data_IF_833470573769
#
_entry.id   IF_833470573769
#
_cell.length_a   1.000
_cell.length_b   1.000
_cell.length_c   1.000
_cell.angle_alpha   90.00
_cell.angle_beta   90.00
_cell.angle_gamma   90.00
#
_symmetry.space_group_name_H-M   'P 1'
#
loop_
_entity.id
_entity.type
_entity.pdbx_description
1 polymer ?
#
# COMPACT_ATOMS: atom_id res chain seq x y z
N UNK A 1 -2.81 -25.86 14.23
CA UNK A 1 -3.26 -24.44 13.56
C UNK A 1 -3.10 -24.69 11.81
N UNK A 2 -4.53 -24.63 11.48
CA UNK A 2 -4.08 -25.19 9.89
C UNK A 2 -3.24 -24.21 9.54
N UNK A 3 -2.16 -24.60 8.09
CA UNK A 3 -1.25 -23.66 7.94
C UNK A 3 -1.52 -22.54 7.22
N UNK A 4 -2.68 -22.09 6.98
CA UNK A 4 -3.74 -21.41 6.19
C UNK A 4 -3.58 -20.16 7.09
N UNK A 5 -4.28 -19.93 8.47
CA UNK A 5 -4.43 -18.90 9.38
C UNK A 5 -2.88 -18.72 9.43
N UNK A 6 -1.50 -20.00 9.70
CA UNK A 6 -0.31 -18.54 9.85
C UNK A 6 0.20 -17.71 8.40
N UNK A 7 -0.02 -18.26 7.28
CA UNK A 7 -0.16 -17.46 6.36
C UNK A 7 -1.19 -16.32 6.42
N UNK A 8 -1.96 -16.43 6.22
CA UNK A 8 -2.96 -15.18 6.49
C UNK A 8 -2.72 -14.28 7.77
N UNK A 9 -2.57 -14.26 8.60
CA UNK A 9 -1.80 -13.64 10.08
C UNK A 9 -0.28 -12.91 9.66
N UNK A 10 0.05 -13.51 8.78
CA UNK A 10 1.62 -12.94 8.41
C UNK A 10 1.30 -11.81 6.89
N UNK A 11 0.57 -12.32 6.21
CA UNK A 11 -0.10 -11.32 5.44
C UNK A 11 -0.94 -9.88 5.65
N UNK A 12 -1.48 -9.96 7.28
CA UNK A 12 -2.02 -9.35 7.81
C UNK A 12 -1.28 -8.33 8.73
N UNK A 13 -0.12 -9.07 9.35
CA UNK A 13 1.09 -8.39 9.92
C UNK A 13 1.77 -7.50 9.00
N UNK A 14 2.00 -8.16 7.94
CA UNK A 14 2.88 -7.16 6.82
C UNK A 14 2.57 -6.02 6.46
N UNK A 15 1.16 -5.49 6.77
CA UNK A 15 0.72 -4.51 6.36
C UNK A 15 0.24 -3.44 7.63
N UNK A 16 0.00 -4.02 8.75
CA UNK A 16 -0.20 -3.36 10.04
C UNK A 16 0.37 -3.71 10.58
N UNK A 17 2.06 -3.76 11.20
CA UNK A 17 3.33 -3.74 11.43
C UNK A 17 3.95 -2.24 11.25
N UNK A 18 4.46 -1.90 11.99
CA UNK A 18 5.29 -0.39 12.91
C UNK A 18 6.69 -0.79 11.72
N UNK A 19 7.17 -1.94 11.28
CA UNK A 19 7.76 -1.98 9.75
C UNK A 19 7.00 -0.96 8.65
N UNK A 20 6.34 -1.47 8.55
CA UNK A 20 5.06 -1.35 7.21
C UNK A 20 4.84 0.84 7.31
N UNK A 21 5.47 1.25 7.59
CA UNK A 21 5.01 2.74 8.13
C UNK A 21 5.00 3.18 6.35
N UNK A 22 5.52 2.23 5.48
CA UNK A 22 5.22 2.97 3.97
C UNK A 22 4.02 2.66 3.52
N UNK A 23 3.92 1.29 3.71
CA UNK A 23 2.05 0.91 3.38
C UNK A 23 1.21 1.73 4.19
N UNK A 24 1.27 1.82 5.14
CA UNK A 24 0.15 3.07 6.09
C UNK A 24 0.70 4.16 5.28
N UNK A 25 1.58 4.87 4.86
CA UNK A 25 1.77 6.32 4.61
C UNK A 25 1.68 6.11 3.08
N UNK A 26 1.55 5.10 1.94
CA UNK A 26 0.66 4.75 0.78
C UNK A 26 -0.52 5.01 1.10
N UNK A 27 -1.29 4.10 1.71
CA UNK A 27 -2.38 4.04 2.06
C UNK A 27 -3.17 5.25 2.37
N UNK A 28 -2.42 6.11 3.90
CA UNK A 28 -2.69 7.10 4.06
C UNK A 28 -3.66 8.44 2.17
N UNK A 29 -2.02 8.50 2.10
CA UNK A 29 -1.59 9.49 1.00
C UNK A 29 -3.41 9.30 0.02
N UNK A 30 -3.41 7.39 -0.56
CA UNK A 30 -4.11 7.20 -1.57
C UNK A 30 -5.45 7.26 -1.31
N UNK A 31 -6.16 6.45 0.35
CA UNK A 31 -7.01 7.25 0.72
C UNK A 31 -7.86 8.52 0.78
N UNK A 32 -6.62 9.31 1.49
CA UNK A 32 -7.07 10.67 2.10
C UNK A 32 -8.53 11.36 0.76
N UNK A 33 -8.24 10.90 -0.79
CA UNK A 33 -8.97 11.63 -1.60
C UNK A 33 -10.49 11.18 -1.45
N UNK A 34 -10.54 10.07 -1.09
CA UNK A 34 -11.72 8.98 -1.48
C UNK A 34 -12.65 9.85 0.09
N UNK A 35 -14.03 10.05 -0.42
CA UNK A 35 -15.03 10.14 0.54
C UNK A 35 -15.77 8.88 1.02
N UNK A 36 -15.93 8.59 2.47
CA UNK A 36 -16.88 7.18 2.47
C UNK A 36 -17.97 6.85 1.88
N UNK A 37 -18.15 7.60 1.13
CA UNK A 37 -19.52 7.21 -0.10
C UNK A 37 -18.91 6.52 -1.67
N UNK A 38 -17.49 6.81 -1.36
CA UNK A 38 -17.15 6.27 -2.49
C UNK A 38 -16.62 4.89 -2.54
N UNK A 39 -17.06 3.94 -1.42
CA UNK A 39 -16.35 2.76 -0.96
C UNK A 39 -16.01 1.90 -1.86
N UNK A 40 -16.91 1.62 -3.33
CA UNK A 40 -16.30 0.62 -4.23
C UNK A 40 -15.21 1.31 -5.10
N UNK A 41 -14.89 2.18 -5.20
CA UNK A 41 -13.72 2.56 -6.20
C UNK A 41 -12.76 2.88 -4.87
N UNK A 42 -12.88 2.67 -3.48
CA UNK A 42 -11.70 2.41 -2.36
C UNK A 42 -11.26 0.89 -2.76
N UNK A 43 -12.32 -0.18 -2.34
CA UNK A 43 -12.19 -1.67 -2.67
C UNK A 43 -11.38 -1.78 -3.92
N UNK A 44 -12.00 -1.05 -5.26
CA UNK A 44 -10.99 -1.41 -6.25
C UNK A 44 -9.41 -1.15 -6.26
N UNK A 45 -9.27 -0.18 -5.47
CA UNK A 45 -8.06 0.53 -5.24
C UNK A 45 -7.14 0.29 -4.70
N UNK A 46 -7.93 -0.53 -3.09
CA UNK A 46 -6.62 -1.57 -2.25
C UNK A 46 -6.53 -3.08 -3.04
N UNK A 47 -7.64 -3.49 -3.81
CA UNK A 47 -7.76 -4.71 -4.68
C UNK A 47 -6.21 -5.08 -5.43
N UNK A 48 -6.34 -3.68 -6.26
CA UNK A 48 -5.39 -3.36 -7.61
C UNK A 48 -4.32 -3.25 -6.90
N UNK A 49 -3.83 -2.89 -5.83
CA UNK A 49 -2.93 -3.01 -4.65
C UNK A 49 -2.71 -4.11 -4.43
N UNK A 50 -3.00 -5.00 -4.08
CA UNK A 50 -3.28 -6.50 -4.15
C UNK A 50 -2.87 -7.41 -5.24
N UNK A 51 -3.31 -7.18 -6.54
CA UNK A 51 -2.91 -7.52 -7.54
C UNK A 51 -1.48 -7.47 -8.12
N UNK A 52 -1.07 -6.10 -7.64
CA UNK A 52 0.13 -5.77 -8.40
C UNK A 52 1.33 -6.45 -7.17
N UNK A 53 0.94 -6.66 -6.08
CA UNK A 53 1.72 -7.01 -5.07
C UNK A 53 2.02 -9.18 -5.20
N UNK A 54 0.75 -9.25 -5.71
CA UNK A 54 0.70 -10.79 -5.53
C UNK A 54 1.12 -11.46 -7.20
N UNK A 55 1.38 -10.36 -7.86
CA UNK A 55 2.28 -10.64 -9.75
C UNK A 55 3.65 -10.50 -9.29
N UNK A 56 4.18 -9.73 -8.74
CA UNK A 56 5.49 -9.32 -7.95
C UNK A 56 5.96 -10.47 -7.44
N UNK A 57 5.15 -11.13 -6.51
CA UNK A 57 5.20 -12.14 -5.35
C UNK A 57 5.45 -13.43 -6.32
N UNK A 58 4.43 -13.78 -7.11
CA UNK A 58 4.25 -14.96 -8.21
C UNK A 58 5.60 -14.89 -9.38
N UNK A 59 6.14 -13.75 -9.62
CA UNK A 59 7.44 -13.32 -10.62
C UNK A 59 8.97 -13.85 -9.62
N UNK A 60 8.81 -13.38 -8.15
CA UNK A 60 10.27 -13.70 -7.96
C UNK A 60 9.97 -15.22 -7.01
N UNK A 61 9.16 -15.88 -6.73
CA UNK A 61 8.94 -16.88 -6.24
C UNK A 61 9.05 -18.08 -7.40
N UNK A 62 8.95 -17.78 -8.66
CA UNK A 62 9.32 -18.48 -9.95
C UNK A 62 10.88 -18.41 -10.14
N UNK A 63 11.85 -17.44 -9.67
CA UNK A 63 12.50 -16.89 -9.99
C UNK A 63 13.02 -16.23 -11.21
N UNK A 64 11.90 -15.82 -11.77
CA UNK A 64 11.80 -15.25 -13.04
C UNK A 64 12.34 -13.89 -13.34
N UNK A 65 11.98 -13.13 -11.76
CA UNK A 65 12.96 -11.64 -11.88
C UNK A 65 13.40 -11.49 -10.52
N UNK A 66 14.11 -10.89 -10.23
CA UNK A 66 14.52 -10.10 -8.72
C UNK A 66 15.28 -8.99 -9.25
N UNK A 67 14.51 -7.51 -8.90
CA UNK A 67 15.22 -6.54 -9.16
C UNK A 67 15.88 -6.24 -7.54
N UNK A 68 17.17 -5.48 -7.84
CA UNK A 68 18.04 -5.21 -6.66
C UNK A 68 17.05 -4.48 -5.41
N UNK A 69 17.25 -4.63 -4.34
CA UNK A 69 17.18 -4.57 -3.13
C UNK A 69 16.97 -2.73 -2.54
N UNK A 70 17.92 -2.31 -2.94
CA UNK A 70 18.09 -1.03 -3.20
C UNK A 70 17.37 0.26 -4.17
N UNK A 71 16.82 -0.57 -5.22
CA UNK A 71 16.00 0.20 -6.22
C UNK A 71 14.80 0.31 -5.71
N UNK A 72 14.44 -0.82 -4.95
CA UNK A 72 12.91 -0.79 -4.90
C UNK A 72 12.53 -0.16 -3.83
N UNK A 73 13.76 0.01 -2.27
CA UNK A 73 13.57 0.76 -1.52
C UNK A 73 13.59 2.21 -1.80
N UNK A 74 14.40 2.63 -2.69
CA UNK A 74 13.99 4.40 -3.39
C UNK A 74 12.83 4.41 -4.11
N UNK A 75 12.06 2.91 -4.53
CA UNK A 75 11.21 3.33 -5.99
C UNK A 75 9.68 3.44 -5.03
N UNK A 76 9.64 2.90 -3.50
CA UNK A 76 8.57 2.57 -2.82
C UNK A 76 7.85 3.63 -2.31
N UNK A 77 9.25 5.10 -1.83
CA UNK A 77 8.74 6.30 -1.28
C UNK A 77 8.24 7.26 -2.81
N UNK A 78 9.27 6.89 -3.98
CA UNK A 78 9.09 7.62 -5.11
C UNK A 78 7.33 7.66 -5.46
N UNK A 79 6.83 6.13 -5.40
CA UNK A 79 5.65 5.59 -5.81
C UNK A 79 4.38 6.57 -4.99
N UNK A 80 4.57 6.89 -3.39
CA UNK A 80 4.15 7.54 -2.75
C UNK A 80 4.42 9.01 -3.05
N UNK A 81 5.25 9.89 -2.87
CA UNK A 81 5.51 10.75 -3.63
C UNK A 81 4.53 11.35 -4.77
N UNK A 82 4.62 10.46 -5.85
CA UNK A 82 3.63 11.08 -6.85
C UNK A 82 2.76 10.74 -6.36
N UNK A 83 1.95 9.86 -5.73
CA UNK A 83 0.85 9.92 -5.22
C UNK A 83 0.27 11.29 -4.14
N UNK A 84 0.82 12.09 -3.65
CA UNK A 84 1.08 12.96 -3.04
C UNK A 84 0.78 14.18 -4.08
N UNK A 85 2.11 14.38 -5.14
CA UNK A 85 1.81 15.13 -5.86
C UNK A 85 0.76 14.98 -6.40
N UNK A 86 0.05 14.22 -7.16
CA UNK A 86 -1.08 14.29 -8.18
C UNK A 86 -2.28 14.65 -6.91
N UNK A 87 -2.36 14.45 -5.78
CA UNK A 87 -3.16 14.82 -4.88
C UNK A 87 -3.66 16.19 -5.04
N UNK A 88 -2.40 17.00 -4.85
CA UNK A 88 -2.22 17.92 -4.66
C UNK A 88 -2.15 19.31 -5.95
N UNK A 89 -2.08 18.63 -7.34
CA UNK A 89 -2.40 18.77 -7.95
C UNK A 89 -4.09 18.99 -8.97
N UNK A 90 -4.45 18.02 -8.41
CA UNK A 90 -6.10 17.22 -8.70
C UNK A 90 -7.04 17.58 -7.83
N UNK A 91 -7.00 18.74 -6.70
CA UNK A 91 -7.80 18.88 -5.95
C UNK A 91 -8.72 18.52 -5.68
N UNK A 92 -9.77 19.30 -6.77
CA UNK A 92 -11.19 19.05 -7.37
C UNK A 92 -11.83 17.67 -8.21
N UNK A 93 -10.58 17.09 -8.17
CA UNK A 93 -11.23 15.97 -8.63
C UNK A 93 -10.85 14.46 -7.73
N UNK A 94 -12.29 13.84 -8.11
CA UNK A 94 -12.97 12.56 -7.35
C UNK A 94 -11.06 11.97 -7.86
N UNK A 95 -11.51 10.98 -6.57
CA UNK A 95 -10.53 9.19 -7.01
C UNK A 95 -10.50 8.37 -7.87
N UNK A 96 -9.71 8.77 -8.76
CA UNK A 96 -10.19 8.59 -10.30
C UNK A 96 -9.16 7.30 -10.73
N UNK A 97 -9.26 7.26 -12.83
CA UNK A 97 -7.99 5.98 -12.92
C UNK A 97 -6.98 6.08 -12.75
N UNK A 98 -6.64 7.40 -12.37
CA UNK A 98 -5.10 7.78 -12.36
C UNK A 98 -4.71 6.80 -10.88
N UNK A 99 -5.04 7.70 -9.67
CA UNK A 99 -5.05 6.82 -8.32
C UNK A 99 -5.22 4.78 -8.63
N UNK A 100 -6.21 4.68 -9.24
CA UNK A 100 -6.14 3.08 -9.52
C UNK A 100 -5.10 2.53 -9.91
N UNK A 101 -4.14 3.26 -10.81
CA UNK A 101 -2.99 2.85 -11.11
C UNK A 101 -1.77 3.11 -10.73
N UNK A 102 -1.85 4.11 -9.74
CA UNK A 102 -0.57 4.07 -9.07
C UNK A 102 -0.81 3.25 -7.69
N UNK A 103 -1.62 2.68 -7.21
CA UNK A 103 -1.99 1.79 -6.48
C UNK A 103 -1.60 0.53 -6.92
N UNK A 104 -1.83 0.11 -8.31
CA UNK A 104 -1.04 -1.25 -9.11
C UNK A 104 -0.06 -1.07 -9.22
N UNK A 105 0.69 -0.12 -9.54
CA UNK A 105 2.03 0.24 -9.77
C UNK A 105 3.04 0.21 -8.18
N UNK A 106 2.15 0.72 -7.16
CA UNK A 106 2.97 0.48 -5.99
C UNK A 106 2.48 -0.74 -5.33
N UNK A 107 2.14 -1.89 -5.42
CA UNK A 107 1.47 -2.99 -5.47
C UNK A 107 2.82 -3.69 -5.78
N UNK A 108 3.15 -3.94 -7.58
CA UNK A 108 4.21 -4.13 -8.28
C UNK A 108 5.26 -3.82 -7.44
N UNK A 109 6.08 -3.00 -7.17
CA UNK A 109 7.17 -2.22 -6.85
C UNK A 109 7.46 -2.74 -5.52
N UNK A 110 6.23 -2.69 -4.39
CA UNK A 110 6.54 -3.04 -3.19
C UNK A 110 6.34 -4.84 -2.97
N UNK A 111 5.96 -5.29 -3.43
CA UNK A 111 5.78 -6.95 -3.58
C UNK A 111 7.01 -7.85 -4.38
N UNK A 112 8.30 -6.57 -4.94
CA UNK A 112 9.39 -7.28 -4.74
C UNK A 112 10.12 -6.94 -3.66
N UNK A 113 9.77 -6.30 -2.62
CA UNK A 113 10.75 -5.48 -1.51
C UNK A 113 10.09 -7.08 -0.48
N UNK A 114 9.19 -7.83 -0.29
CA UNK A 114 9.10 -8.77 0.20
C UNK A 114 9.29 -10.31 -0.29
N UNK A 115 10.01 -9.95 -1.50
CA UNK A 115 9.70 -11.38 -2.42
C UNK A 115 10.74 -11.93 -1.79
N UNK A 116 11.94 -12.00 -1.14
CA UNK A 116 13.16 -12.85 -0.67
C UNK A 116 12.35 -13.59 0.74
N UNK A 117 12.04 -12.77 1.39
CA UNK A 117 11.17 -13.33 2.28
C UNK A 117 10.21 -14.54 1.96
N UNK A 118 8.85 -13.98 1.31
CA UNK A 118 8.00 -15.02 0.58
C UNK A 118 8.89 -15.91 0.26
N UNK A 119 9.80 -16.14 -0.25
CA UNK A 119 10.77 -17.34 -1.22
C UNK A 119 11.10 -18.78 -0.31
N UNK A 120 11.67 -17.78 0.91
CA UNK A 120 11.84 -18.75 2.34
C UNK A 120 10.75 -18.68 2.48
N UNK A 121 9.54 -18.67 2.73
CA UNK A 121 8.28 -19.07 3.44
C UNK A 121 7.53 -20.45 2.19
N UNK A 122 7.92 -19.96 0.94
CA UNK A 122 7.23 -21.16 0.29
C UNK A 122 8.07 -22.30 -0.19
N UNK A 123 9.54 -22.14 0.11
CA UNK A 123 10.19 -23.58 0.19
C UNK A 123 10.01 -24.02 1.45
N UNK A 124 9.60 -23.54 2.50
CA UNK A 124 9.05 -24.40 3.54
C UNK A 124 7.95 -25.16 3.56
N UNK A 125 6.96 -24.33 2.97
CA UNK A 125 5.35 -25.05 2.89
C UNK A 125 4.97 -26.29 2.38
N UNK A 126 6.03 -26.49 1.38
CA UNK A 126 6.07 -27.47 0.33
C UNK A 126 5.41 -27.13 -0.98
N UNK A 127 4.42 -26.09 -1.19
CA UNK A 127 3.59 -25.42 -2.02
C UNK A 127 3.56 -24.34 -1.55
N UNK A 128 4.01 -23.61 -2.79
CA UNK A 128 3.94 -22.07 -2.94
C UNK A 128 2.42 -21.41 -3.49
N UNK A 129 1.48 -21.95 -3.58
CA UNK A 129 0.05 -22.01 -3.63
C UNK A 129 -0.61 -21.91 -2.51
N UNK A 130 -0.12 -22.69 -1.11
CA UNK A 130 -0.95 -23.25 0.13
C UNK A 130 -0.35 -22.11 0.56
N UNK A 131 0.45 -20.95 0.15
CA UNK A 131 1.00 -19.78 1.22
C UNK A 131 0.81 -18.42 0.72
N UNK A 132 0.23 -18.13 -0.83
CA UNK A 132 0.03 -17.03 -1.53
C UNK A 132 -0.98 -16.79 -1.23
N UNK A 133 -2.25 -17.60 -1.10
CA UNK A 133 -3.71 -17.15 -1.34
C UNK A 133 -3.94 -16.63 0.16
N UNK A 134 -3.66 -17.32 0.83
CA UNK A 134 -4.09 -16.77 2.70
C UNK A 134 -3.20 -15.48 2.96
N UNK A 135 -1.98 -15.72 2.47
CA UNK A 135 -1.29 -14.52 2.73
C UNK A 135 -1.55 -12.97 2.25
N UNK A 136 -1.87 -13.24 0.86
CA UNK A 136 -2.65 -11.76 -0.36
C UNK A 136 -3.81 -11.96 0.50
N UNK A 137 -5.13 -12.51 1.17
CA UNK A 137 -5.93 -12.23 2.18
C UNK A 137 -5.92 -11.69 3.24
N UNK A 138 -4.82 -11.96 3.77
CA UNK A 138 -4.28 -11.30 5.04
C UNK A 138 -4.48 -9.94 4.62
N UNK A 139 -3.32 -9.68 3.85
CA UNK A 139 -3.07 -8.33 3.16
C UNK A 139 -4.17 -7.30 2.83
N UNK A 140 -5.12 -7.93 2.25
CA UNK A 140 -6.45 -7.27 1.68
C UNK A 140 -7.11 -6.74 2.94
N UNK A 141 -7.13 -8.04 4.05
CA UNK A 141 -7.85 -7.74 5.14
C UNK A 141 -7.55 -6.72 6.21
N UNK A 142 -5.64 -6.60 6.14
CA UNK A 142 -5.12 -5.72 6.83
C UNK A 142 -5.19 -4.15 6.25
N UNK A 143 -5.28 -4.24 4.83
CA UNK A 143 -5.39 -2.74 3.99
C UNK A 143 -7.43 -2.44 4.28
N UNK A 144 -8.23 -3.15 4.01
CA UNK A 144 -9.70 -3.02 4.93
C UNK A 144 -9.50 -2.24 6.18
N UNK A 145 -8.76 -3.01 7.25
CA UNK A 145 -8.82 -2.37 8.56
C UNK A 145 -8.36 -0.83 8.98
N UNK A 146 -6.97 -0.94 7.97
CA UNK A 146 -6.31 0.11 8.27
C UNK A 146 -7.08 1.44 7.49
N UNK A 147 -7.68 1.07 6.35
CA UNK A 147 -8.10 1.93 5.46
C UNK A 147 -9.74 2.10 7.04
N UNK A 148 -9.99 1.83 6.86
CA UNK A 148 -11.14 2.07 8.09
C UNK A 148 -10.94 2.84 8.96
N UNK A 149 -9.86 2.39 9.91
CA UNK A 149 -9.14 3.42 10.59
C UNK A 149 -8.34 5.12 9.78
N UNK A 150 -8.32 4.79 8.94
CA UNK A 150 -8.01 6.13 7.93
C UNK A 150 -9.34 7.11 7.44
N UNK A 151 -10.09 6.41 6.97
CA UNK A 151 -11.78 7.21 7.03
C UNK A 151 -12.41 7.42 8.52
N UNK A 152 -12.11 6.71 9.16
CA UNK A 152 -12.87 7.13 10.50
C UNK A 152 -12.45 8.35 11.55
N UNK A 153 -10.95 8.04 11.15
CA UNK A 153 -10.01 9.49 11.72
C UNK A 153 -9.83 10.61 11.22
N UNK A 154 -9.88 10.43 9.88
CA UNK A 154 -10.58 11.91 8.75
C UNK A 154 -11.39 12.21 8.93
N UNK A 155 -12.80 11.64 9.50
CA UNK A 155 -14.22 12.08 9.37
C UNK A 155 -14.61 12.88 10.82
N UNK A 156 -13.53 11.92 11.75
CA UNK A 156 -13.13 12.50 13.21
C UNK A 156 -12.56 13.99 13.30
N UNK A 157 -11.70 14.03 12.82
CA UNK A 157 -11.08 15.49 12.92
C UNK A 157 -11.51 16.20 11.88
N UNK A 158 -12.09 16.25 10.72
CA UNK A 158 -12.90 17.02 9.75
C UNK A 158 -14.06 17.55 10.58
N UNK A 159 -15.06 16.62 11.42
CA UNK A 159 -15.84 16.93 12.02
C UNK A 159 -15.56 17.98 13.32
N UNK A 160 -14.79 17.66 13.96
CA UNK A 160 -14.39 18.12 15.18
C UNK A 160 -13.57 19.62 15.22
N UNK A 161 -12.77 19.71 13.95
CA UNK A 161 -12.16 21.01 13.56
C UNK A 161 -12.92 22.02 12.50
N UNK A 162 -14.05 21.47 12.23
CA UNK A 162 -14.90 21.71 11.06
C UNK A 162 -13.95 22.04 9.63
N UNK A 163 -12.71 20.92 9.55
CA UNK A 163 -12.37 21.01 8.42
C UNK A 163 -12.81 20.79 7.08
N UNK A 164 -12.85 21.17 5.77
CA UNK A 164 -12.95 20.88 4.53
C UNK A 164 -12.27 19.62 4.01
N UNK A 165 -12.58 18.85 3.87
CA UNK A 165 -12.23 17.47 2.86
C UNK A 165 -11.12 18.22 2.02
N UNK A 166 -10.92 19.13 1.19
CA UNK A 166 -9.94 19.91 0.78
C UNK A 166 -8.92 20.35 1.83
N UNK A 167 -9.21 20.86 2.58
CA UNK A 167 -7.92 21.26 3.47
C UNK A 167 -7.44 20.10 4.07
N UNK A 168 -8.11 18.84 4.34
CA UNK A 168 -7.85 17.82 5.28
C UNK A 168 -7.08 17.11 3.84
N UNK A 169 -7.01 16.86 2.65
CA UNK A 169 -6.53 16.59 1.74
C UNK A 169 -4.90 17.26 1.19
N UNK A 170 -5.11 18.34 1.26
CA UNK A 170 -3.90 19.38 1.59
C UNK A 170 -2.86 18.78 2.61
N UNK A 171 -3.45 18.87 3.78
CA UNK A 171 -2.86 18.76 5.00
C UNK A 171 -1.85 17.21 4.56
N UNK A 172 -2.65 16.46 4.67
CA UNK A 172 -2.18 14.78 4.33
C UNK A 172 -1.10 14.64 3.26
N UNK A 173 -2.30 15.62 2.21
CA UNK A 173 -0.66 14.70 1.04
C UNK A 173 0.54 15.82 1.09
N UNK A 174 0.26 17.00 1.61
CA UNK A 174 1.82 18.04 1.84
C UNK A 174 2.53 17.09 3.15
N UNK A 175 1.82 16.51 4.20
CA UNK A 175 2.90 15.23 5.16
C UNK A 175 3.49 14.32 4.28
N UNK A 176 2.55 13.59 3.34
CA UNK A 176 2.85 12.48 2.78
C UNK A 176 4.16 13.10 1.92
N UNK A 177 3.95 13.98 0.82
CA UNK A 177 4.74 14.65 -0.14
C UNK A 177 6.56 15.01 0.97
N UNK A 178 6.66 15.64 1.67
CA UNK A 178 7.57 15.19 2.96
C UNK A 178 8.32 14.91 3.34
N UNK A 179 7.45 13.97 3.59
CA UNK A 179 8.26 12.49 4.45
C UNK A 179 8.75 11.11 3.67
N UNK A 180 7.52 11.12 2.19
CA UNK A 180 8.21 10.68 1.06
C UNK A 180 9.60 11.01 0.64
N UNK A 181 9.89 12.06 0.32
CA UNK A 181 10.86 13.14 -0.45
C UNK A 181 11.82 12.60 0.61
N UNK A 182 11.80 12.81 1.61
CA UNK A 182 12.70 12.73 2.92
C UNK A 182 13.38 10.74 2.62
N UNK A 183 12.49 10.24 2.88
CA UNK A 183 12.52 8.57 2.64
C UNK A 183 13.47 8.06 1.21
N UNK A 184 12.96 9.07 0.09
CA UNK A 184 13.27 8.67 -1.63
C UNK A 184 14.92 8.88 -1.59
N UNK A 185 15.14 10.56 -0.31
CA UNK A 185 16.80 10.77 -0.44
C UNK A 185 17.57 9.83 0.19
N UNK A 186 16.83 9.23 1.56
CA UNK A 186 17.70 8.56 2.27
C UNK A 186 17.50 7.07 1.56
N UNK A 187 17.05 6.79 0.88
CA UNK A 187 16.81 5.50 0.04
C UNK A 187 17.51 4.83 -1.71
N UNK A 188 18.67 6.74 -2.09
CA UNK A 188 18.49 6.93 -3.14
C UNK A 188 19.51 6.06 -3.47
N UNK A 189 19.69 4.96 -4.62
CA UNK A 189 20.94 4.10 -5.00
C UNK A 189 22.10 4.96 -5.42
N UNK A 190 22.50 6.26 -4.98
CA UNK A 190 23.32 6.98 -5.87
C UNK A 190 24.07 7.50 -4.25
#
# INVERSE_FOLDING_TARGET
>A
MEAFSTYFWLGYAHITDLAAIDHILFLLVLIVRFQPKEWLDILITITLFTIGHSITLIVSALNLFVPSKNWIEFLIPITILLSSINNLISLDKKGGKFTKWIALIFGLIHGFGFSNYYSMLTNSAGNFWSALLPFNLGIEWGQLVVVFIILGVSLLIQNLLNYKHRDWLIFVSGGGFTLSLWMAIQNSPL
#
